data_IF_929179493404
#
_entry.id   IF_929179493404
#
_cell.length_a   1.000
_cell.length_b   1.000
_cell.length_c   1.000
_cell.angle_alpha   90.00
_cell.angle_beta   90.00
_cell.angle_gamma   90.00
#
_symmetry.space_group_name_H-M   'P 1'
#
loop_
_entity.id
_entity.type
_entity.pdbx_description
1 polymer ?
#
# COMPACT_ATOMS: atom_id res chain seq x y z
N UNK A 1 -7.42 14.38 -15.76
CA UNK A 1 -8.05 13.07 -15.63
C UNK A 1 -9.45 13.46 -14.81
N UNK A 2 -10.53 12.94 -15.38
CA UNK A 2 -11.88 13.07 -14.44
C UNK A 2 -11.53 12.08 -13.18
N UNK A 3 -12.52 11.62 -12.59
CA UNK A 3 -12.91 10.99 -11.23
C UNK A 3 -12.89 9.39 -11.27
N UNK A 4 -14.06 9.06 -12.54
CA UNK A 4 -13.89 7.46 -13.07
C UNK A 4 -13.41 7.32 -13.86
N UNK A 5 -12.12 8.11 -14.48
CA UNK A 5 -10.95 7.60 -15.16
C UNK A 5 -9.95 6.97 -14.34
N UNK A 6 -10.09 8.19 -12.87
CA UNK A 6 -8.83 7.66 -12.30
C UNK A 6 -8.99 6.51 -11.32
N UNK A 7 -10.39 6.37 -11.01
CA UNK A 7 -10.83 5.19 -10.54
C UNK A 7 -10.35 3.93 -11.25
N UNK A 8 -10.80 3.80 -12.56
CA UNK A 8 -10.77 2.68 -13.31
C UNK A 8 -8.94 2.57 -13.19
N UNK A 9 -8.68 3.83 -13.32
CA UNK A 9 -6.76 3.44 -13.91
C UNK A 9 -6.19 2.94 -12.70
N UNK A 10 -6.61 3.31 -11.94
CA UNK A 10 -5.71 3.01 -11.02
C UNK A 10 -5.78 1.47 -10.60
N UNK A 11 -4.51 1.14 -9.99
CA UNK A 11 -4.26 -0.52 -9.89
C UNK A 11 -3.01 -0.79 -9.26
N UNK A 12 -2.52 -1.58 -8.31
CA UNK A 12 -1.20 -1.91 -7.59
C UNK A 12 -0.30 -2.05 -8.39
N UNK A 13 0.97 -0.64 -8.30
CA UNK A 13 2.14 -0.93 -9.68
C UNK A 13 3.13 -1.01 -8.30
N UNK A 14 3.54 -2.67 -8.98
CA UNK A 14 4.77 -3.73 -8.20
C UNK A 14 6.04 -2.70 -8.73
N UNK A 15 6.39 -2.19 -9.62
CA UNK A 15 7.69 -1.86 -10.11
C UNK A 15 7.75 -0.44 -10.43
N UNK A 16 8.58 0.31 -9.80
CA UNK A 16 8.82 1.78 -10.26
C UNK A 16 10.03 2.04 -11.54
N UNK A 17 10.07 3.44 -12.11
CA UNK A 17 11.29 3.76 -12.53
C UNK A 17 12.12 4.62 -11.57
N UNK A 18 13.03 5.04 -12.08
CA UNK A 18 14.49 5.72 -10.95
C UNK A 18 13.80 6.93 -11.11
N UNK A 19 12.63 7.73 -11.93
CA UNK A 19 12.46 9.01 -12.02
C UNK A 19 11.93 9.58 -10.88
N UNK A 20 12.60 10.78 -10.38
CA UNK A 20 12.22 11.05 -8.92
C UNK A 20 11.22 11.94 -8.94
N UNK A 21 10.33 11.49 -7.69
CA UNK A 21 9.10 12.57 -7.09
C UNK A 21 9.18 13.27 -6.46
N UNK A 22 9.28 14.98 -7.38
CA UNK A 22 9.19 16.12 -6.26
C UNK A 22 8.40 16.45 -4.79
N UNK A 23 8.86 16.67 -3.92
CA UNK A 23 8.21 16.80 -2.71
C UNK A 23 6.48 17.88 -2.64
N UNK A 24 7.40 18.41 -3.88
CA UNK A 24 5.59 19.64 -3.89
C UNK A 24 4.44 19.12 -5.10
N UNK A 25 4.74 17.96 -5.90
CA UNK A 25 3.71 16.98 -6.01
C UNK A 25 2.92 16.18 -5.10
N UNK A 26 3.70 15.57 -3.82
CA UNK A 26 3.93 14.64 -2.79
C UNK A 26 3.03 15.85 -1.93
N UNK A 27 2.89 16.62 -1.73
CA UNK A 27 2.27 17.59 -1.21
C UNK A 27 0.81 18.04 -1.52
N UNK A 28 0.79 18.35 -2.89
CA UNK A 28 -0.48 18.37 -3.64
C UNK A 28 -1.11 16.91 -3.38
N UNK A 29 -0.55 16.02 -4.00
CA UNK A 29 -1.35 14.88 -3.61
C UNK A 29 -2.20 14.36 -1.90
N UNK A 30 -1.04 15.14 -1.18
CA UNK A 30 -1.93 15.04 0.08
C UNK A 30 -2.53 15.81 0.45
N UNK A 31 -2.73 16.98 0.17
CA UNK A 31 -3.25 18.23 0.23
C UNK A 31 -5.07 18.00 -0.11
N UNK A 32 -4.99 17.24 -1.50
CA UNK A 32 -6.33 16.54 -1.96
C UNK A 32 -6.81 15.34 -1.08
N UNK A 33 -5.94 14.56 -0.47
CA UNK A 33 -6.33 13.14 0.54
C UNK A 33 -7.04 13.63 1.41
N UNK A 34 -6.28 14.97 2.16
CA UNK A 34 -7.16 15.51 3.10
C UNK A 34 -8.50 15.87 3.44
N UNK A 35 -9.43 16.08 1.90
CA UNK A 35 -10.70 16.29 2.29
C UNK A 35 -11.56 14.86 2.15
N UNK A 36 -10.68 13.54 2.27
CA UNK A 36 -11.43 12.51 3.13
C UNK A 36 -11.96 12.76 4.15
N UNK A 37 -13.63 12.29 4.32
CA UNK A 37 -14.21 12.28 5.75
C UNK A 37 -13.70 11.53 6.70
N UNK A 38 -13.89 11.74 8.01
CA UNK A 38 -13.55 10.69 9.07
C UNK A 38 -14.41 11.41 10.54
N UNK A 39 -14.88 10.46 11.32
CA UNK A 39 -15.57 10.07 12.06
C UNK A 39 -15.65 11.82 12.94
N UNK A 40 -16.81 12.55 13.10
CA UNK A 40 -17.12 13.96 13.73
C UNK A 40 -15.43 14.87 13.26
N UNK A 41 -15.63 14.46 12.08
CA UNK A 41 -13.80 15.56 11.49
C UNK A 41 -12.48 15.15 12.34
N UNK A 42 -12.62 13.93 13.00
CA UNK A 42 -11.54 13.86 13.59
C UNK A 42 -10.33 13.78 12.96
N UNK A 43 -9.78 13.48 11.80
CA UNK A 43 -8.72 13.60 10.98
C UNK A 43 -7.39 12.87 11.50
N UNK A 44 -7.96 11.50 12.32
CA UNK A 44 -6.68 10.84 12.59
C UNK A 44 -5.57 10.57 12.16
N UNK A 45 -5.06 11.04 11.10
CA UNK A 45 -4.06 10.33 10.50
C UNK A 45 -3.22 11.20 10.27
N UNK A 46 -1.68 10.73 10.35
CA UNK A 46 -0.37 11.62 10.15
C UNK A 46 0.28 10.60 9.01
N UNK A 47 1.14 11.79 8.34
CA UNK A 47 1.68 10.64 7.17
C UNK A 47 3.61 10.98 7.36
N UNK A 48 4.15 10.29 7.02
CA UNK A 48 5.22 10.28 7.18
C UNK A 48 5.99 10.05 5.58
N UNK A 49 6.59 10.73 5.01
CA UNK A 49 6.88 10.65 4.03
C UNK A 49 9.00 10.14 3.93
N UNK A 50 8.66 8.83 3.65
CA UNK A 50 10.10 8.49 3.36
C UNK A 50 10.76 8.56 1.73
N UNK A 51 12.00 9.25 1.56
CA UNK A 51 12.47 9.03 0.01
C UNK A 51 13.96 9.10 0.12
N UNK A 52 14.62 9.09 -0.56
CA UNK A 52 16.09 9.31 -0.66
C UNK A 52 16.81 8.57 0.20
N UNK A 53 17.70 8.95 0.86
CA UNK A 53 18.59 8.23 2.20
C UNK A 53 18.32 7.79 3.50
N UNK A 54 16.62 8.64 3.95
CA UNK A 54 16.24 7.84 4.76
C UNK A 54 15.30 6.23 4.70
N UNK A 55 15.00 6.27 3.13
CA UNK A 55 14.29 4.93 2.43
C UNK A 55 14.93 3.85 2.12
N UNK A 56 16.35 4.31 2.03
CA UNK A 56 17.27 3.35 1.73
C UNK A 56 17.50 2.55 2.85
N UNK A 57 17.62 3.99 4.23
CA UNK A 57 17.76 3.07 5.21
C UNK A 57 17.16 2.41 5.68
N UNK A 58 15.74 2.59 5.39
CA UNK A 58 14.61 1.23 6.00
C UNK A 58 14.88 0.09 5.00
N UNK A 59 15.10 0.38 3.83
CA UNK A 59 15.42 -0.75 2.81
C UNK A 59 16.35 -1.76 3.14
N UNK A 60 17.42 -1.10 3.85
CA UNK A 60 18.35 -1.80 4.41
C UNK A 60 18.35 -2.57 5.86
N UNK A 61 17.51 -1.71 6.48
CA UNK A 61 17.32 -2.53 7.83
C UNK A 61 16.25 -3.47 7.54
N UNK A 62 15.46 -3.46 6.53
CA UNK A 62 14.40 -4.61 6.22
C UNK A 62 14.84 -5.80 5.79
N UNK A 63 15.75 -5.63 4.81
CA UNK A 63 16.47 -6.67 4.33
C UNK A 63 17.74 -7.44 5.43
N UNK A 64 17.90 -6.81 5.91
CA UNK A 64 18.67 -7.45 7.07
C UNK A 64 17.70 -8.34 8.75
N UNK A 65 16.83 -7.93 8.50
CA UNK A 65 15.56 -8.05 9.20
C UNK A 65 14.85 -10.00 8.36
N UNK A 66 15.25 -9.45 7.38
CA UNK A 66 14.71 -10.69 6.28
C UNK A 66 15.66 -11.94 6.43
N UNK A 67 17.19 -10.83 6.23
CA UNK A 67 18.03 -12.27 5.99
C UNK A 67 18.24 -12.79 7.81
N UNK A 68 17.92 -12.38 8.54
CA UNK A 68 17.92 -12.83 10.08
C UNK A 68 16.62 -13.97 10.33
N UNK A 69 15.99 -13.92 9.83
CA UNK A 69 14.47 -14.69 9.67
C UNK A 69 13.62 -13.96 10.12
N UNK A 70 13.32 -12.67 10.65
CA UNK A 70 12.70 -12.23 11.32
C UNK A 70 11.15 -11.89 10.64
N UNK A 71 10.20 -12.68 11.42
CA UNK A 71 8.27 -12.62 10.56
C UNK A 71 8.20 -10.63 10.42
N UNK A 72 8.49 -10.07 11.58
CA UNK A 72 7.89 -8.59 11.69
C UNK A 72 6.73 -9.21 12.38
N UNK A 73 6.40 -7.70 12.83
CA UNK A 73 5.13 -7.85 14.29
C UNK A 73 4.31 -6.68 13.87
N UNK A 74 3.96 -6.28 12.69
CA UNK A 74 3.60 -4.90 12.37
C UNK A 74 1.96 -4.84 13.55
N UNK A 75 2.08 -3.17 13.79
CA UNK A 75 0.77 -2.64 14.70
C UNK A 75 -0.16 -2.96 14.09
N UNK A 76 -1.26 -3.48 12.99
CA UNK A 76 -2.35 -3.92 12.60
C UNK A 76 -1.97 -5.59 12.48
N UNK A 77 -2.52 -6.63 13.06
CA UNK A 77 -2.40 -7.81 13.05
C UNK A 77 -2.61 -8.33 11.72
N UNK A 78 -1.67 -9.50 11.44
CA UNK A 78 -2.18 -10.18 10.35
C UNK A 78 -2.52 -11.42 10.25
N UNK A 79 -4.06 -11.84 9.58
CA UNK A 79 -4.56 -13.04 10.28
C UNK A 79 -3.84 -13.85 8.60
N UNK A 80 -3.94 -15.38 9.45
CA UNK A 80 -3.95 -16.67 8.36
C UNK A 80 -4.53 -16.61 7.33
N UNK A 81 -4.21 -16.83 5.72
CA UNK A 81 -5.19 -16.80 5.03
C UNK A 81 -6.64 -17.77 4.74
N UNK A 82 -6.16 -19.01 5.79
CA UNK A 82 -6.75 -20.07 6.16
C UNK A 82 -7.89 -19.44 7.06
N UNK A 83 -7.88 -18.34 8.13
CA UNK A 83 -8.74 -18.00 9.29
C UNK A 83 -10.40 -17.20 8.49
N UNK A 84 -10.00 -17.17 6.78
CA UNK A 84 -10.76 -15.67 6.49
C UNK A 84 -11.91 -17.18 6.00
N UNK A 85 -13.28 -16.04 6.09
CA UNK A 85 -14.54 -16.12 5.55
C UNK A 85 -14.29 -17.00 3.99
N UNK A 86 -14.58 -18.34 4.05
CA UNK A 86 -14.31 -18.82 2.66
C UNK A 86 -14.56 -17.75 1.35
N UNK A 87 -15.90 -17.39 0.76
CA UNK A 87 -15.91 -16.62 -0.17
C UNK A 87 -14.85 -15.23 -0.10
N UNK A 88 -14.26 -15.26 1.14
CA UNK A 88 -12.80 -14.02 0.91
C UNK A 88 -11.63 -14.71 0.14
N UNK A 89 -11.49 -16.13 0.68
CA UNK A 89 -10.42 -17.07 0.58
C UNK A 89 -10.79 -17.18 -0.89
N UNK A 90 -11.95 -17.94 -1.49
CA UNK A 90 -11.93 -17.67 -3.26
C UNK A 90 -11.69 -17.16 -3.92
N UNK A 91 -12.07 -15.15 -3.61
CA UNK A 91 -11.50 -14.18 -3.91
C UNK A 91 -9.62 -14.00 -4.01
N UNK A 92 -9.35 -14.18 -3.33
CA UNK A 92 -7.35 -14.79 -2.97
C UNK A 92 -7.21 -15.47 -3.66
N UNK A 93 -7.90 -16.91 -3.82
CA UNK A 93 -7.50 -18.00 -4.45
C UNK A 93 -7.41 -17.41 -6.64
N UNK A 94 -8.45 -16.84 -6.43
CA UNK A 94 -8.63 -16.38 -7.85
C UNK A 94 -7.68 -15.15 -8.61
N UNK A 95 -7.42 -14.40 -7.21
CA UNK A 95 -6.47 -13.21 -7.52
C UNK A 95 -5.11 -14.23 -7.57
N UNK A 96 -5.01 -15.18 -6.95
CA UNK A 96 -3.68 -15.62 -7.32
C UNK A 96 -3.42 -15.99 -8.48
N UNK A 97 -4.77 -17.09 -9.20
CA UNK A 97 -4.68 -18.11 -10.63
C UNK A 97 -4.60 -16.81 -11.25
N UNK A 98 -5.14 -15.70 -11.75
CA UNK A 98 -4.90 -14.96 -12.58
C UNK A 98 -3.48 -14.14 -12.49
N UNK A 99 -2.95 -14.07 -10.99
CA UNK A 99 -1.71 -12.96 -11.91
C UNK A 99 -0.65 -14.49 -11.79
N UNK A 100 -0.66 -15.59 -11.26
CA UNK A 100 0.25 -16.82 -12.31
C UNK A 100 0.06 -16.88 -13.86
N UNK A 101 -1.19 -16.57 -13.62
CA UNK A 101 -1.58 -16.74 -15.74
C UNK A 101 -1.13 -15.72 -16.44
N UNK A 102 -0.97 -14.40 -15.70
CA UNK A 102 -0.65 -13.50 -16.28
C UNK A 102 0.99 -13.18 -16.52
N UNK A 103 1.67 -14.41 -16.14
CA UNK A 103 3.43 -14.83 -16.10
C UNK A 103 3.45 -15.89 -17.33
N UNK A 104 4.81 -16.31 -17.69
CA UNK A 104 5.01 -17.85 -18.38
C UNK A 104 4.79 -18.69 -17.98
N UNK A 105 5.39 -18.51 -16.70
CA UNK A 105 4.44 -19.79 -15.29
C UNK A 105 4.43 -19.50 -14.14
N UNK A 106 4.09 -20.48 -12.90
CA UNK A 106 3.95 -20.53 -11.94
C UNK A 106 5.65 -20.26 -11.18
N UNK A 107 6.90 -20.13 -11.74
CA UNK A 107 8.38 -19.69 -10.82
C UNK A 107 8.83 -18.52 -11.15
N UNK A 108 8.48 -17.87 -12.56
CA UNK A 108 8.65 -16.54 -12.88
C UNK A 108 7.66 -15.62 -11.78
N UNK A 109 6.51 -16.14 -11.88
CA UNK A 109 5.30 -15.41 -11.13
C UNK A 109 5.73 -15.04 -9.89
N UNK A 110 6.23 -16.46 -8.97
CA UNK A 110 6.79 -16.27 -7.45
C UNK A 110 7.96 -15.50 -7.60
N UNK A 111 9.02 -15.75 -8.60
CA UNK A 111 10.14 -15.13 -8.46
C UNK A 111 9.94 -13.32 -8.04
N UNK A 112 9.17 -13.04 -9.45
CA UNK A 112 8.34 -11.24 -9.96
C UNK A 112 8.39 -10.41 -8.64
N UNK A 113 6.92 -11.74 -7.72
CA UNK A 113 6.35 -11.28 -6.54
C UNK A 113 6.89 -10.83 -5.44
N UNK A 114 7.84 -11.46 -5.02
CA UNK A 114 8.38 -12.28 -4.05
C UNK A 114 9.93 -10.74 -4.15
N UNK A 115 10.46 -10.68 -5.25
CA UNK A 115 11.63 -9.82 -5.28
C UNK A 115 10.66 -8.64 -5.09
N UNK A 116 9.67 -8.43 -6.06
CA UNK A 116 9.24 -6.83 -5.30
C UNK A 116 8.45 -6.70 -4.39
N UNK A 117 8.13 -7.65 -3.36
CA UNK A 117 8.02 -7.36 -2.02
C UNK A 117 8.88 -7.12 -1.09
N UNK A 118 10.29 -7.84 -1.11
CA UNK A 118 11.48 -7.91 -0.69
C UNK A 118 12.03 -6.25 -0.74
N UNK A 119 12.01 -5.63 -2.08
CA UNK A 119 12.75 -4.62 -2.08
C UNK A 119 12.02 -3.10 -1.96
N UNK A 120 10.84 -3.54 -1.21
CA UNK A 120 9.61 -2.48 -1.22
C UNK A 120 9.22 -2.10 -2.52
N UNK A 121 9.61 -3.06 -3.38
CA UNK A 121 8.94 -2.26 -4.67
C UNK A 121 9.66 -1.61 -5.48
N UNK A 122 11.04 -1.66 -4.61
CA UNK A 122 11.77 -0.60 -5.65
C UNK A 122 11.61 0.92 -5.27
N UNK A 123 10.84 1.14 -5.06
CA UNK A 123 9.53 2.44 -4.67
C UNK A 123 10.88 3.54 -4.48
N UNK A 124 10.70 4.82 -5.26
CA UNK A 124 11.46 6.00 -4.72
C UNK A 124 10.74 7.03 -3.60
N UNK A 125 9.26 6.52 -3.21
CA UNK A 125 9.03 7.09 -2.10
C UNK A 125 7.77 6.03 -1.52
N UNK A 126 7.89 6.53 -0.58
CA UNK A 126 6.80 5.54 0.39
C UNK A 126 6.10 6.32 1.36
N UNK A 127 4.70 6.57 1.62
CA UNK A 127 4.16 7.37 1.99
C UNK A 127 3.24 6.67 3.44
N UNK A 128 4.04 6.98 4.79
CA UNK A 128 3.39 5.65 5.82
C UNK A 128 2.49 6.81 6.28
N UNK A 129 1.24 6.07 6.76
CA UNK A 129 0.00 6.53 7.46
C UNK A 129 -0.29 5.70 8.76
N UNK A 130 -0.23 6.53 9.81
CA UNK A 130 -0.23 6.30 10.86
C UNK A 130 -1.43 6.95 11.60
N UNK A 131 -1.77 6.46 12.65
CA UNK A 131 -2.79 7.33 13.48
C UNK A 131 -2.65 7.03 15.06
N UNK A 132 -2.78 7.88 16.23
CA UNK A 132 -2.73 7.45 17.73
C UNK A 132 -3.27 6.07 17.76
N UNK A 133 -2.00 4.80 18.97
CA UNK A 133 -2.46 4.14 19.54
C UNK A 133 -3.27 3.89 20.07
N UNK A 134 -4.38 5.03 21.06
CA UNK A 134 -5.50 5.13 21.40
C UNK A 134 -6.75 5.15 21.00
N UNK A 135 -6.48 5.71 19.71
CA UNK A 135 -7.89 5.54 18.35
C UNK A 135 -8.63 4.31 18.56
N UNK A 136 -10.32 4.46 18.40
CA UNK A 136 -10.68 3.21 18.17
C UNK A 136 -10.96 2.54 16.38
N UNK A 137 -11.63 1.41 16.30
CA UNK A 137 -11.36 1.28 15.02
C UNK A 137 -12.19 1.94 13.86
N UNK A 138 -13.02 2.82 14.12
CA UNK A 138 -13.20 4.03 13.35
C UNK A 138 -12.28 4.57 12.91
N UNK A 139 -11.32 4.92 13.39
CA UNK A 139 -9.76 5.64 12.71
C UNK A 139 -9.11 5.05 12.05
N UNK A 140 -9.38 3.46 11.87
CA UNK A 140 -8.22 2.58 10.91
C UNK A 140 -9.68 2.75 9.65
N UNK A 141 -11.04 2.90 9.98
CA UNK A 141 -11.73 2.79 8.71
C UNK A 141 -11.72 4.68 7.96
N UNK A 142 -11.33 5.59 8.72
CA UNK A 142 -11.27 6.81 8.14
C UNK A 142 -9.34 7.27 7.91
N UNK A 143 -8.53 5.70 8.49
CA UNK A 143 -7.18 6.20 7.36
C UNK A 143 -7.28 5.24 6.25
N UNK A 144 -7.87 4.33 5.78
CA UNK A 144 -8.71 3.91 4.95
C UNK A 144 -8.45 4.89 3.51
N UNK A 145 -9.71 5.64 3.93
CA UNK A 145 -11.14 6.41 2.90
C UNK A 145 -9.67 7.28 2.64
N UNK A 146 -8.60 8.03 3.49
CA UNK A 146 -7.61 9.09 3.45
C UNK A 146 -6.48 8.40 2.19
N UNK A 147 -6.33 7.38 2.66
CA UNK A 147 -5.22 6.07 1.52
C UNK A 147 -5.70 6.24 0.46
N UNK A 148 -7.08 5.68 0.58
CA UNK A 148 -7.55 5.65 -1.41
C UNK A 148 -7.77 7.06 -1.90
N UNK A 149 -8.23 8.03 -0.93
CA UNK A 149 -7.56 9.39 -1.99
C UNK A 149 -6.63 9.97 -2.29
N UNK A 150 -5.38 9.33 -1.50
CA UNK A 150 -4.21 9.32 -2.09
C UNK A 150 -3.71 8.84 -3.47
N UNK A 151 -4.15 7.42 -3.28
CA UNK A 151 -4.04 6.70 -4.55
C UNK A 151 -4.27 7.20 -5.67
N UNK A 152 -5.67 7.68 -5.51
CA UNK A 152 -6.63 8.28 -6.31
C UNK A 152 -6.05 9.96 -7.21
N UNK A 153 -5.39 10.81 -6.22
CA UNK A 153 -4.92 11.72 -5.88
C UNK A 153 -3.47 11.65 -7.16
N UNK A 154 -2.82 10.53 -6.54
CA UNK A 154 -1.29 10.40 -7.18
C UNK A 154 -1.97 9.58 -8.53
N UNK A 155 -2.99 9.26 -9.07
CA UNK A 155 -3.07 8.16 -10.45
C UNK A 155 -3.55 9.23 -10.97
N UNK A 156 -3.95 10.41 -11.23
CA UNK A 156 -4.35 11.97 -11.56
C UNK A 156 -3.72 12.61 -11.69
N UNK A 157 -2.78 12.39 -11.10
CA UNK A 157 -1.43 12.75 -11.56
C UNK A 157 -0.32 12.16 -12.17
N UNK A 158 -0.45 11.25 -12.84
CA UNK A 158 0.13 9.60 -13.52
C UNK A 158 0.91 9.36 -12.66
N UNK A 159 0.84 8.80 -11.86
CA UNK A 159 1.67 8.16 -10.55
C UNK A 159 1.05 7.23 -10.52
N UNK A 160 1.99 5.75 -10.24
CA UNK A 160 1.23 4.55 -9.60
C UNK A 160 1.24 4.42 -8.08
N UNK A 161 0.90 3.52 -7.57
CA UNK A 161 0.78 3.26 -6.17
C UNK A 161 0.47 1.82 -5.81
N UNK A 162 0.74 1.72 -5.02
CA UNK A 162 0.72 0.26 -4.24
C UNK A 162 0.32 0.73 -2.35
N UNK A 163 -0.79 0.22 -2.12
CA UNK A 163 -0.90 -0.05 -0.41
C UNK A 163 -0.28 -1.62 0.23
N UNK A 164 0.93 -0.95 1.08
CA UNK A 164 1.19 -2.79 1.33
C UNK A 164 1.70 -3.18 2.81
N UNK A 165 1.04 -3.97 3.15
CA UNK A 165 1.32 -4.58 4.10
C UNK A 165 2.89 -4.61 4.78
N UNK A 166 3.67 -5.32 3.66
CA UNK A 166 5.31 -5.30 3.71
C UNK A 166 6.08 -4.10 4.59
N UNK A 167 5.79 -3.09 4.02
CA UNK A 167 6.29 -1.72 4.18
C UNK A 167 6.28 -1.40 5.67
N UNK A 168 5.10 -1.88 6.74
CA UNK A 168 4.90 -1.59 8.06
C UNK A 168 5.22 -2.79 9.06
N UNK A 169 5.72 -3.61 8.12
CA UNK A 169 6.23 -5.06 9.02
C UNK A 169 6.97 -4.42 10.13
N UNK A 170 7.60 -3.81 9.96
CA UNK A 170 8.43 -3.64 11.36
C UNK A 170 8.26 -2.18 11.79
N UNK A 171 7.60 -2.05 12.69
CA UNK A 171 7.32 -0.85 13.28
C UNK A 171 8.09 -0.39 14.15
N UNK A 172 9.35 -0.95 14.76
CA UNK A 172 10.12 -0.16 15.60
C UNK A 172 11.21 0.39 14.83
N UNK A 173 11.43 -0.64 13.11
CA UNK A 173 12.85 0.34 12.45
C UNK A 173 12.07 1.83 12.05
N UNK A 174 10.95 1.76 11.92
CA UNK A 174 9.93 2.85 10.60
C UNK A 174 9.81 3.90 12.22
N UNK A 175 9.43 3.71 13.69
CA UNK A 175 9.64 4.91 14.86
C UNK A 175 10.91 5.33 14.80
N UNK A 176 11.96 4.61 14.52
CA UNK A 176 13.35 5.13 14.89
C UNK A 176 13.82 5.99 13.69
N UNK A 177 13.56 5.61 12.61
CA UNK A 177 14.20 5.98 11.29
C UNK A 177 13.10 7.13 10.58
N UNK A 178 11.76 6.89 10.94
CA UNK A 178 11.08 8.48 10.91
C UNK A 178 11.06 9.50 11.89
N UNK A 179 11.20 8.93 13.17
CA UNK A 179 10.77 9.89 14.10
C UNK A 179 9.90 10.15 14.71
N UNK A 180 9.02 9.28 14.21
CA UNK A 180 7.21 8.81 14.67
C UNK A 180 7.37 8.51 15.67
N UNK A 181 6.39 9.36 16.20
CA UNK A 181 5.89 9.30 18.15
C UNK A 181 6.02 7.41 18.85
N UNK A 182 6.29 7.30 20.12
CA UNK A 182 5.80 6.13 20.18
C UNK A 182 4.27 5.45 20.77
N UNK A 183 3.33 7.18 20.70
CA UNK A 183 2.16 6.89 21.13
C UNK A 183 1.26 6.71 19.74
N UNK A 184 1.97 6.55 18.31
CA UNK A 184 1.33 6.28 17.27
C UNK A 184 1.56 4.66 16.95
N UNK A 185 0.73 4.34 15.87
CA UNK A 185 0.70 2.99 15.39
C UNK A 185 0.78 3.34 13.57
N UNK A 186 1.32 2.43 12.97
CA UNK A 186 1.08 1.75 11.64
C UNK A 186 0.02 1.36 11.33
N UNK A 187 -0.51 2.21 10.12
CA UNK A 187 -1.86 1.55 9.29
C UNK A 187 -1.70 0.82 7.82
N UNK A 188 -0.75 1.68 7.24
CA UNK A 188 -0.17 1.19 6.00
C UNK A 188 0.87 2.35 5.21
N UNK A 189 2.10 1.45 4.70
CA UNK A 189 2.49 2.18 3.70
C UNK A 189 2.33 2.32 2.45
N UNK A 190 2.51 3.46 1.66
CA UNK A 190 1.76 3.43 0.11
C UNK A 190 2.99 3.58 -0.82
N UNK A 191 3.79 2.97 -1.13
CA UNK A 191 4.72 3.01 -2.75
C UNK A 191 4.12 3.92 -3.07
N UNK A 192 4.90 4.86 -4.16
CA UNK A 192 4.52 6.08 -4.49
C UNK A 192 5.60 6.33 -6.04
N UNK A 193 5.08 6.55 -7.04
CA UNK A 193 6.65 6.67 -8.05
C UNK A 193 5.77 6.53 -9.48
N UNK A 194 6.64 6.84 -10.55
CA UNK A 194 6.49 6.61 -11.53
C UNK A 194 6.03 5.09 -12.03
N UNK A 195 5.25 4.70 -12.77
CA UNK A 195 5.21 2.80 -13.01
C UNK A 195 5.93 2.73 -14.16
N UNK A 196 6.78 1.61 -13.80
CA UNK A 196 7.72 0.99 -14.58
C UNK A 196 6.42 0.52 -15.87
N UNK A 197 7.54 0.25 -16.71
CA UNK A 197 6.53 -0.49 -18.26
C UNK A 197 6.90 -2.24 -18.12
N UNK A 198 6.05 -2.50 -17.37
CA UNK A 198 6.72 -4.05 -17.11
C UNK A 198 5.59 -5.18 -16.83
N UNK A 199 5.32 -6.42 -17.29
CA UNK A 199 4.31 -7.48 -17.00
C UNK A 199 4.15 -7.43 -15.91
N UNK A 200 4.40 -6.65 -14.81
CA UNK A 200 3.87 -7.36 -13.38
C UNK A 200 3.28 -5.95 -12.96
N UNK A 201 3.38 -5.32 -13.27
CA UNK A 201 2.60 -3.93 -13.25
C UNK A 201 1.56 -4.17 -14.39
N UNK A 202 1.50 -4.81 -16.03
CA UNK A 202 0.55 -4.67 -16.10
C UNK A 202 -1.24 -5.39 -15.96
N UNK A 203 -0.95 -6.27 -15.12
CA UNK A 203 -1.65 -6.77 -14.09
C UNK A 203 -2.66 -6.29 -13.08
N UNK A 204 -4.21 -6.59 -13.73
CA UNK A 204 -5.20 -5.86 -13.47
C UNK A 204 -5.69 -6.44 -12.82
N UNK A 205 -6.87 -6.59 -11.40
CA UNK A 205 -7.52 -8.10 -10.69
C UNK A 205 -9.04 -7.70 -11.26
N UNK A 206 -9.45 -8.89 -11.24
CA UNK A 206 -11.10 -8.39 -11.43
C UNK A 206 -11.42 -8.25 -9.99
N UNK A 207 -12.80 -7.91 -10.20
CA UNK A 207 -13.66 -7.43 -9.04
C UNK A 207 -14.90 -8.56 -8.78
N UNK A 208 -15.71 -8.82 -7.82
CA UNK A 208 -17.05 -9.46 -8.08
C UNK A 208 -17.59 -8.59 -9.07
N UNK A 209 -18.65 -9.30 -9.70
CA UNK A 209 -19.83 -8.78 -10.15
C UNK A 209 -20.62 -8.21 -8.54
N UNK A 210 -21.58 -6.79 -9.50
CA UNK A 210 -21.98 -5.90 -8.38
C UNK A 210 -23.24 -6.21 -8.27
N UNK A 211 -23.86 -7.65 -8.32
CA UNK A 211 -24.98 -7.82 -8.10
C UNK A 211 -24.86 -8.96 -6.82
N UNK A 212 -23.52 -9.47 -6.80
CA UNK A 212 -22.91 -10.48 -5.54
C UNK A 212 -22.83 -9.20 -4.17
N UNK A 213 -22.63 -8.71 -4.31
CA UNK A 213 -22.35 -6.95 -3.22
C UNK A 213 -23.50 -6.51 -2.64
N UNK A 214 -24.76 -6.13 -3.83
CA UNK A 214 -25.76 -5.12 -3.63
C UNK A 214 -26.87 -5.70 -3.42
N UNK A 215 -27.33 -5.17 -2.56
CA UNK A 215 -28.59 -6.50 -1.81
C UNK A 215 -29.67 -4.87 -1.62
N UNK A 216 -30.90 -5.22 -2.69
CA UNK A 216 -31.91 -4.04 -2.69
C UNK A 216 -32.92 -4.66 -1.72
N UNK A 217 -33.45 -4.04 -0.98
CA UNK A 217 -34.46 -5.07 0.12
C UNK A 217 -35.60 -3.88 0.27
#
# INVERSE_FOLDING_TARGET
>A
MDLQDAINQRHSIRQFTDKPVEKKMITKIVELAQRAPSWVNSQPWQVYCAMGDTLQAIKNAYRDQDIAGNQGNSDLPVMSREDWASQTQDNMKQWRHGIVHHFANFDEAHEKMTNASNTLYDSPVILYITIPKASPDWSIFDAGLFAENIMLAATAYGLGTIPTYNSVRFPAILHQTLNVPDDERFIVGISLGYSADTTINSYHSERRPVNEILHFN
#
